data_IF_480989525174
#
_entry.id   IF_480989525174
#
_cell.length_a   1.000
_cell.length_b   1.000
_cell.length_c   1.000
_cell.angle_alpha   90.00
_cell.angle_beta   90.00
_cell.angle_gamma   90.00
#
_symmetry.space_group_name_H-M   'P 1'
#
loop_
_entity.id
_entity.type
_entity.pdbx_description
1 polymer ?
#
# COMPACT_ATOMS: atom_id res chain seq x y z
N UNK A 1 -6.85 31.63 -26.10
CA UNK A 1 -6.43 30.21 -25.88
C UNK A 1 -5.96 29.24 -25.78
N UNK A 2 -4.64 28.96 -25.64
CA UNK A 2 -4.39 28.00 -26.08
C UNK A 2 -4.35 26.66 -25.94
N UNK A 3 -4.52 25.57 -26.81
CA UNK A 3 -5.11 24.52 -26.22
C UNK A 3 -3.51 23.76 -26.05
N UNK A 4 -3.66 23.44 -24.74
CA UNK A 4 -2.57 22.72 -23.93
C UNK A 4 -2.52 21.17 -24.41
N UNK A 5 -2.27 20.56 -25.66
CA UNK A 5 -2.32 19.17 -26.01
C UNK A 5 -2.11 19.15 -26.93
N UNK A 6 -0.67 18.29 -27.45
CA UNK A 6 -0.83 17.94 -29.08
C UNK A 6 -0.54 16.59 -29.28
N UNK A 7 -1.71 15.90 -29.88
CA UNK A 7 -1.66 14.43 -30.50
C UNK A 7 -0.08 14.27 -30.56
N UNK A 8 0.64 13.11 -30.05
CA UNK A 8 2.05 13.34 -30.51
C UNK A 8 2.35 11.31 -30.46
N UNK A 9 2.58 11.03 -31.60
CA UNK A 9 2.54 9.42 -32.41
C UNK A 9 3.81 9.07 -31.24
N UNK A 10 3.55 7.77 -30.59
CA UNK A 10 4.32 6.86 -29.82
C UNK A 10 4.90 8.05 -28.79
N UNK A 11 5.05 9.06 -28.18
CA UNK A 11 5.43 9.96 -27.48
C UNK A 11 4.32 10.04 -26.09
N UNK A 12 4.62 9.36 -24.96
CA UNK A 12 4.39 9.31 -23.60
C UNK A 12 4.21 11.21 -22.71
N UNK A 13 3.34 11.32 -22.16
CA UNK A 13 2.74 12.74 -21.45
C UNK A 13 4.25 12.58 -20.58
N UNK A 14 4.94 13.57 -20.40
CA UNK A 14 6.13 14.39 -19.60
C UNK A 14 5.48 15.09 -18.62
N UNK A 15 5.54 14.36 -17.35
CA UNK A 15 4.94 14.77 -16.12
C UNK A 15 6.51 15.88 -15.64
N UNK A 16 5.67 17.55 -15.67
CA UNK A 16 7.01 18.67 -14.86
C UNK A 16 7.60 17.79 -13.03
N UNK A 17 8.78 17.62 -13.37
CA UNK A 17 9.29 17.08 -12.10
C UNK A 17 8.54 17.28 -10.83
N UNK A 18 8.43 18.69 -10.95
CA UNK A 18 7.49 19.78 -9.39
C UNK A 18 6.25 18.20 -8.86
N UNK A 19 5.22 18.06 -10.23
CA UNK A 19 4.40 17.24 -9.98
C UNK A 19 4.49 15.85 -9.80
N UNK A 20 6.45 15.05 -9.88
CA UNK A 20 6.39 13.91 -9.48
C UNK A 20 7.07 13.86 -7.79
N UNK A 21 6.78 14.73 -7.21
CA UNK A 21 7.70 14.87 -6.10
C UNK A 21 7.39 13.79 -4.94
N UNK A 22 6.45 12.47 -5.35
CA UNK A 22 5.97 11.04 -4.56
C UNK A 22 6.74 9.59 -5.77
N UNK A 23 7.46 10.27 -6.86
CA UNK A 23 7.22 9.07 -7.63
C UNK A 23 8.81 9.05 -7.82
N UNK A 24 9.77 7.41 -8.33
CA UNK A 24 10.68 7.58 -8.97
C UNK A 24 10.91 6.98 -10.74
N UNK A 25 11.83 6.98 -11.17
CA UNK A 25 12.02 6.68 -12.51
C UNK A 25 11.43 5.48 -12.91
N UNK A 26 10.86 4.31 -12.98
CA UNK A 26 10.64 3.04 -13.37
C UNK A 26 9.31 2.81 -12.37
N UNK A 27 8.91 3.51 -11.63
CA UNK A 27 7.71 3.38 -11.08
C UNK A 27 6.12 2.89 -11.51
N UNK A 28 5.59 1.81 -11.29
CA UNK A 28 4.72 1.17 -11.42
C UNK A 28 3.74 2.26 -11.07
N UNK A 29 2.46 3.01 -12.30
CA UNK A 29 1.40 3.94 -11.61
C UNK A 29 0.33 3.73 -12.24
N UNK A 30 -1.05 3.87 -11.37
CA UNK A 30 -2.42 3.45 -11.63
C UNK A 30 -2.56 4.91 -12.46
N UNK A 31 -3.44 4.73 -13.96
CA UNK A 31 -3.71 5.84 -14.50
C UNK A 31 -5.94 5.42 -14.74
N UNK A 32 -6.43 6.32 -13.92
CA UNK A 32 -7.83 6.57 -13.77
C UNK A 32 -8.10 7.63 -14.97
N UNK A 33 -9.20 6.88 -15.61
CA UNK A 33 -9.80 7.90 -16.81
C UNK A 33 -11.28 8.31 -16.71
N UNK A 34 -11.57 9.43 -16.29
CA UNK A 34 -12.99 10.16 -15.91
C UNK A 34 -13.19 10.82 -17.24
N UNK A 35 -14.18 11.10 -17.24
CA UNK A 35 -15.09 12.36 -17.94
C UNK A 35 -14.40 13.58 -17.55
N UNK A 36 -13.14 14.51 -18.58
CA UNK A 36 -12.40 15.17 -18.34
C UNK A 36 -11.03 15.35 -17.52
N UNK A 37 -11.10 13.94 -17.30
CA UNK A 37 -9.73 14.21 -16.09
C UNK A 37 -9.15 12.93 -16.31
N UNK A 38 -7.56 12.77 -16.40
CA UNK A 38 -6.72 11.64 -15.98
C UNK A 38 -6.18 12.04 -14.62
N UNK A 39 -6.34 11.01 -14.00
CA UNK A 39 -5.63 10.72 -12.50
C UNK A 39 -3.97 9.87 -12.98
N UNK A 40 -3.05 10.15 -12.37
CA UNK A 40 -1.96 9.31 -12.05
C UNK A 40 -1.73 9.08 -10.66
N UNK A 41 -1.52 7.99 -10.32
CA UNK A 41 -1.35 7.68 -8.50
C UNK A 41 -0.65 6.62 -8.83
N UNK A 42 0.38 6.38 -7.68
CA UNK A 42 1.32 5.35 -6.90
C UNK A 42 0.36 4.44 -7.82
N UNK A 43 1.15 2.93 -8.18
CA UNK A 43 0.67 1.86 -7.93
C UNK A 43 0.62 1.51 -6.44
N UNK A 44 -0.57 0.56 -5.95
CA UNK A 44 -0.81 -0.04 -4.89
C UNK A 44 0.03 -0.71 -4.53
N UNK A 45 1.13 -0.82 -4.00
CA UNK A 45 1.83 -2.18 -3.48
C UNK A 45 1.07 -3.39 -3.42
N UNK A 46 1.48 -4.17 -4.66
CA UNK A 46 1.19 -6.13 -4.48
C UNK A 46 1.17 -6.57 -3.36
N UNK A 47 0.40 -7.61 -3.53
CA UNK A 47 0.00 -8.42 -2.22
C UNK A 47 1.48 -8.88 -1.99
N UNK A 48 2.94 -9.32 -2.67
CA UNK A 48 3.72 -9.57 -1.88
C UNK A 48 4.54 -8.59 -1.45
N UNK A 49 4.79 -7.88 -2.18
CA UNK A 49 5.36 -6.73 -1.66
C UNK A 49 5.08 -6.04 -0.27
N UNK A 50 3.41 -6.14 0.14
CA UNK A 50 2.54 -5.59 1.29
C UNK A 50 2.91 -6.66 2.28
N UNK A 51 2.95 -7.52 2.13
CA UNK A 51 3.60 -9.03 2.51
C UNK A 51 5.20 -8.98 3.15
N UNK A 52 5.89 -8.42 2.57
CA UNK A 52 7.30 -8.15 2.87
C UNK A 52 7.56 -7.10 3.83
N UNK A 53 6.46 -5.85 3.43
CA UNK A 53 6.47 -5.19 4.69
C UNK A 53 5.97 -5.29 5.89
N UNK A 54 4.89 -5.76 6.06
CA UNK A 54 4.12 -6.47 7.06
C UNK A 54 5.06 -7.50 7.90
N UNK A 55 5.70 -8.01 7.02
CA UNK A 55 6.51 -8.89 7.94
C UNK A 55 7.87 -8.18 8.82
N UNK A 56 8.50 -7.55 7.82
CA UNK A 56 9.62 -6.58 8.86
C UNK A 56 8.81 -5.88 9.45
N UNK A 57 7.81 -5.28 9.67
CA UNK A 57 7.45 -4.66 10.65
C UNK A 57 7.46 -5.43 11.89
N UNK A 58 6.89 -6.53 11.56
CA UNK A 58 6.41 -7.76 12.74
C UNK A 58 7.94 -8.23 13.31
N UNK A 59 8.87 -8.19 12.62
CA UNK A 59 9.67 -9.23 13.24
C UNK A 59 11.00 -7.86 13.99
N UNK A 60 10.73 -6.92 13.41
CA UNK A 60 11.50 -5.92 13.74
C UNK A 60 10.75 -5.08 15.00
N UNK A 61 9.57 -4.61 15.50
CA UNK A 61 8.59 -3.97 16.28
C UNK A 61 8.01 -4.73 17.17
N UNK A 62 7.34 -6.35 16.50
CA UNK A 62 6.87 -7.07 17.60
C UNK A 62 7.39 -8.19 18.31
N UNK A 63 8.02 -8.82 17.21
CA UNK A 63 9.22 -10.01 17.45
C UNK A 63 9.00 -11.43 16.49
N UNK A 64 10.10 -12.20 16.69
CA UNK A 64 10.17 -13.23 15.85
C UNK A 64 9.49 -14.23 16.00
N UNK A 65 8.92 -14.60 17.33
CA UNK A 65 7.47 -15.87 17.44
C UNK A 65 6.33 -15.25 17.07
N UNK A 66 6.16 -14.67 15.85
CA UNK A 66 5.02 -13.97 15.27
C UNK A 66 5.16 -14.52 13.47
N UNK A 67 3.52 -14.17 13.53
CA UNK A 67 3.76 -14.90 11.78
C UNK A 67 2.46 -14.05 11.20
N UNK A 68 2.57 -13.65 10.24
CA UNK A 68 1.21 -13.10 9.81
C UNK A 68 0.20 -13.61 8.49
N UNK A 69 -0.91 -13.81 8.10
CA UNK A 69 -1.60 -14.60 7.34
C UNK A 69 -1.39 -14.04 6.17
N UNK A 70 -2.43 -14.04 4.93
CA UNK A 70 -1.97 -14.22 3.37
C UNK A 70 -2.92 -12.55 3.40
N UNK A 71 -2.25 -11.68 2.82
CA UNK A 71 -2.95 -9.70 2.91
C UNK A 71 -4.65 -10.18 2.39
N UNK A 72 -4.97 -9.06 3.32
CA UNK A 72 -6.57 -8.51 2.65
C UNK A 72 -6.55 -7.77 2.27
N UNK A 73 -7.35 -6.94 1.57
CA UNK A 73 -7.30 -5.27 0.74
C UNK A 73 -8.80 -5.00 0.99
N UNK A 74 -8.77 -4.13 1.85
CA UNK A 74 -9.65 -3.28 2.65
C UNK A 74 -9.72 -1.83 2.35
N UNK A 75 -11.07 -1.48 1.40
CA UNK A 75 -11.23 0.36 1.49
C UNK A 75 -12.00 0.82 2.65
N UNK A 76 -10.97 1.81 3.02
CA UNK A 76 -11.70 2.19 5.02
C UNK A 76 -10.93 3.36 4.45
N UNK A 77 -12.39 4.52 4.77
CA UNK A 77 -12.25 6.03 4.96
C UNK A 77 -12.02 6.48 3.71
N UNK A 78 -12.67 5.88 2.27
CA UNK A 78 -11.56 6.09 1.58
C UNK A 78 -10.14 6.00 1.02
N UNK A 79 -9.54 5.45 1.89
CA UNK A 79 -7.98 4.84 1.99
C UNK A 79 -7.55 3.32 1.81
N UNK A 80 -7.34 3.05 0.91
CA UNK A 80 -7.18 1.48 0.79
C UNK A 80 -6.13 0.90 1.61
N UNK A 81 -6.42 0.04 2.24
CA UNK A 81 -5.42 -0.77 3.26
C UNK A 81 -5.17 -2.35 3.12
N UNK A 82 -3.94 -2.78 3.41
CA UNK A 82 -3.46 -4.08 3.57
C UNK A 82 -3.70 -4.53 5.04
N UNK A 83 -4.17 -5.56 4.81
CA UNK A 83 -4.35 -6.42 6.71
C UNK A 83 -3.86 -7.53 6.80
N UNK A 84 -3.84 -7.46 7.71
CA UNK A 84 -2.73 -8.92 7.89
C UNK A 84 -3.11 -9.53 10.05
N UNK A 85 -4.05 -10.62 9.93
CA UNK A 85 -3.80 -11.40 10.59
C UNK A 85 -2.44 -11.88 11.41
N UNK A 86 -2.25 -10.88 12.79
CA UNK A 86 -0.77 -12.17 13.42
C UNK A 86 -1.20 -12.84 14.49
N UNK A 87 -0.74 -13.58 14.64
CA UNK A 87 -0.26 -14.98 15.43
C UNK A 87 1.01 -15.54 15.86
N UNK A 88 0.65 -16.04 16.80
CA UNK A 88 1.93 -16.68 17.52
C UNK A 88 2.56 -17.96 16.35
N UNK A 89 3.95 -18.16 16.11
CA UNK A 89 4.35 -19.26 14.96
C UNK A 89 4.07 -20.25 15.65
N UNK A 90 4.29 -20.84 17.04
CA UNK A 90 4.20 -22.08 17.79
C UNK A 90 2.63 -22.34 18.01
N UNK A 91 1.62 -21.75 18.46
CA UNK A 91 0.30 -22.10 18.98
C UNK A 91 -0.87 -21.27 17.93
N UNK A 92 -0.32 -20.09 16.72
CA UNK A 92 -1.23 -20.29 16.19
C UNK A 92 -2.46 -19.03 16.88
N UNK A 93 -2.54 -18.82 18.04
CA UNK A 93 -2.81 -17.89 19.13
C UNK A 93 -2.99 -16.47 18.10
N UNK A 94 -4.68 -16.13 17.69
CA UNK A 94 -4.35 -14.56 17.30
C UNK A 94 -3.94 -13.80 18.60
N UNK A 95 -3.11 -12.77 17.97
CA UNK A 95 -2.32 -11.80 18.39
C UNK A 95 -2.87 -9.95 18.21
N UNK A 96 -3.78 -9.85 17.27
CA UNK A 96 -4.01 -8.68 16.21
C UNK A 96 -4.08 -8.79 15.02
N UNK A 97 -4.41 -7.69 14.67
CA UNK A 97 -5.13 -7.54 13.06
C UNK A 97 -3.57 -6.16 13.37
N UNK A 98 -2.68 -6.02 11.99
CA UNK A 98 -1.50 -5.13 11.63
C UNK A 98 -2.00 -4.43 9.90
N UNK A 99 -2.64 -3.13 9.88
CA UNK A 99 -2.58 -2.65 8.76
C UNK A 99 -1.82 -1.66 8.34
N UNK A 100 -1.61 -1.72 6.64
CA UNK A 100 -0.85 -1.08 5.93
C UNK A 100 -1.15 0.19 5.02
N UNK A 101 -0.90 1.20 4.87
CA UNK A 101 -1.37 1.75 3.51
C UNK A 101 -1.05 1.38 2.60
N UNK A 102 -2.26 0.56 1.68
CA UNK A 102 -1.71 0.20 0.38
C UNK A 102 -1.59 0.48 -0.97
N UNK A 103 -0.79 2.06 -0.66
CA UNK A 103 0.00 3.14 -1.55
C UNK A 103 0.97 3.06 -0.84
N UNK A 104 1.12 3.70 0.22
CA UNK A 104 2.30 4.02 0.59
C UNK A 104 3.29 2.52 1.87
N UNK A 105 2.99 1.71 1.81
CA UNK A 105 2.92 0.88 3.25
C UNK A 105 3.74 0.58 4.38
N UNK A 106 2.99 2.20 4.65
CA UNK A 106 3.18 2.80 5.76
C UNK A 106 2.21 2.08 7.12
N UNK A 107 2.81 1.61 8.25
CA UNK A 107 2.27 1.33 8.90
C UNK A 107 0.80 1.98 9.02
N UNK A 108 -0.93 1.89 9.37
CA UNK A 108 -1.68 2.34 9.27
C UNK A 108 -1.83 2.35 11.13
N UNK A 109 -2.00 0.96 11.58
CA UNK A 109 -2.49 0.72 12.99
C UNK A 109 -1.80 -1.02 13.10
N UNK A 110 -1.73 -0.82 14.30
CA UNK A 110 -1.48 -2.25 14.94
C UNK A 110 -2.38 -2.58 16.54
N UNK A 111 -3.25 -3.06 15.74
CA UNK A 111 -4.38 -3.27 16.77
C UNK A 111 -4.22 -4.33 18.11
N UNK A 112 -3.58 -4.84 19.02
CA UNK A 112 -3.50 -6.24 19.56
C UNK A 112 -4.90 -7.08 19.98
N UNK A 113 -4.96 -8.03 19.54
CA UNK A 113 -6.12 -8.63 20.43
C UNK A 113 -6.43 -8.98 21.67
N UNK A 114 -7.67 -8.73 22.80
CA UNK A 114 -7.80 -8.32 23.87
C UNK A 114 -7.13 -9.29 24.96
N UNK A 115 -7.04 -10.34 24.49
CA UNK A 115 -6.18 -11.57 24.83
C UNK A 115 -4.62 -11.60 24.85
N UNK A 116 -4.31 -11.18 24.18
CA UNK A 116 -2.97 -10.47 23.58
C UNK A 116 -1.78 -9.53 24.89
N UNK A 117 -2.83 -9.14 25.84
CA UNK A 117 -2.12 -8.09 27.12
C UNK A 117 -1.92 -9.29 28.26
N UNK A 118 -2.76 -10.51 28.57
CA UNK A 118 -2.02 -11.15 29.45
C UNK A 118 -1.30 -12.06 28.94
#
# INVERSE_FOLDING_TARGET
MSKAYQVVTEQGLVIPPALCASAQLGDEVLLEIEPGRIAIRPARLNPYEAQRRALFYVLTHLGDALRISAPSLELINATEQWHFNVSRKATGEHRGLLALNAETGEVISWMPSADAIN
#
